data_IF_107917925494
#
_entry.id   IF_107917925494
#
_cell.length_a   1.000
_cell.length_b   1.000
_cell.length_c   1.000
_cell.angle_alpha   90.00
_cell.angle_beta   90.00
_cell.angle_gamma   90.00
#
_symmetry.space_group_name_H-M   'P 1'
#
loop_
_entity.id
_entity.type
_entity.pdbx_description
1 polymer ?
#
# COMPACT_ATOMS: atom_id res chain seq x y z
N UNK A 1 -42.81 -15.98 35.84
CA UNK A 1 -40.84 -15.64 35.65
C UNK A 1 -41.17 -16.37 34.23
N UNK A 2 -40.39 -15.06 32.79
CA UNK A 2 -40.10 -15.70 31.90
C UNK A 2 -38.60 -16.04 31.77
N UNK A 3 -37.88 -16.82 31.18
CA UNK A 3 -36.46 -16.73 30.35
C UNK A 3 -36.06 -15.76 29.64
N UNK A 4 -35.75 -14.40 29.51
CA UNK A 4 -33.94 -14.55 30.40
C UNK A 4 -33.00 -15.24 28.96
N UNK A 5 -33.63 -14.40 28.00
CA UNK A 5 -32.91 -14.01 26.30
C UNK A 5 -31.59 -12.99 26.35
N UNK A 6 -30.74 -13.00 26.59
CA UNK A 6 -29.66 -12.07 26.23
C UNK A 6 -29.66 -11.61 24.86
N UNK A 7 -29.33 -10.48 24.33
CA UNK A 7 -29.04 -9.80 23.13
C UNK A 7 -28.07 -10.45 22.13
N UNK A 8 -27.62 -11.48 22.30
CA UNK A 8 -26.46 -11.71 22.12
C UNK A 8 -26.61 -12.97 20.87
N UNK A 9 -27.94 -13.32 20.75
CA UNK A 9 -28.59 -14.54 19.74
C UNK A 9 -28.72 -13.78 18.08
N UNK A 10 -28.98 -12.34 18.11
CA UNK A 10 -29.01 -11.58 17.13
C UNK A 10 -27.58 -11.17 15.82
N UNK A 11 -26.21 -11.47 16.24
CA UNK A 11 -25.29 -11.00 15.67
C UNK A 11 -24.51 -12.40 15.09
N UNK A 12 -24.38 -13.66 14.98
CA UNK A 12 -24.21 -14.83 14.65
C UNK A 12 -23.96 -15.15 13.13
N UNK A 13 -24.58 -14.04 12.13
CA UNK A 13 -24.27 -14.48 10.90
C UNK A 13 -24.00 -13.38 9.94
N UNK A 14 -23.89 -12.41 10.10
CA UNK A 14 -23.12 -11.31 9.17
C UNK A 14 -21.96 -11.55 8.93
N UNK A 15 -22.07 -12.31 7.74
CA UNK A 15 -20.98 -12.25 6.97
C UNK A 15 -20.57 -11.04 5.93
N UNK A 16 -19.50 -10.20 6.07
CA UNK A 16 -19.82 -9.32 4.46
C UNK A 16 -19.15 -9.90 3.43
N UNK A 17 -19.88 -10.08 2.60
CA UNK A 17 -19.87 -10.53 0.87
C UNK A 17 -18.27 -10.41 0.58
N UNK A 18 -17.39 -11.18 1.08
CA UNK A 18 -15.95 -11.43 0.56
C UNK A 18 -14.51 -11.48 1.65
N UNK A 19 -15.39 -11.51 2.83
CA UNK A 19 -14.31 -11.73 3.76
C UNK A 19 -13.44 -13.07 3.82
N UNK A 20 -12.38 -13.16 3.44
CA UNK A 20 -11.27 -14.29 3.39
C UNK A 20 -11.92 -15.17 4.67
N UNK A 21 -11.97 -16.39 4.30
CA UNK A 21 -12.41 -17.26 5.81
C UNK A 21 -11.06 -17.39 6.15
N UNK A 22 -11.26 -17.37 8.02
CA UNK A 22 -10.14 -17.76 8.78
C UNK A 22 -8.94 -18.12 7.76
N UNK A 23 -7.35 -18.36 7.90
CA UNK A 23 -6.52 -19.11 7.52
C UNK A 23 -6.14 -18.58 6.25
N UNK A 24 -6.68 -18.01 5.33
CA UNK A 24 -6.65 -18.34 4.13
C UNK A 24 -5.76 -16.84 3.86
N UNK A 25 -4.92 -16.70 2.83
CA UNK A 25 -3.70 -15.75 2.65
C UNK A 25 -4.34 -14.46 2.05
N UNK A 26 -3.94 -13.40 3.30
CA UNK A 26 -4.57 -12.15 2.32
C UNK A 26 -3.90 -11.47 2.14
N UNK A 27 -4.30 -10.56 0.74
CA UNK A 27 -3.62 -9.34 -0.08
C UNK A 27 -3.98 -7.91 0.15
N UNK A 28 -3.40 -7.35 0.77
CA UNK A 28 -3.81 -5.77 1.33
C UNK A 28 -2.79 -4.53 0.16
N UNK A 29 -3.52 -3.89 0.02
CA UNK A 29 -3.25 -2.65 -0.52
C UNK A 29 -2.98 -1.35 0.42
N UNK A 30 -2.00 -0.56 0.37
CA UNK A 30 -1.68 0.68 0.79
C UNK A 30 -0.79 1.65 0.85
N UNK A 31 -0.86 2.87 1.29
CA UNK A 31 0.08 3.89 0.41
C UNK A 31 0.62 4.49 1.24
N UNK A 32 0.30 3.79 2.70
CA UNK A 32 0.65 4.79 4.17
C UNK A 32 2.60 3.81 4.34
N UNK A 33 2.99 5.05 5.27
CA UNK A 33 4.80 5.17 4.91
C UNK A 33 5.09 3.72 6.13
N UNK A 34 6.11 3.59 6.16
CA UNK A 34 6.75 2.68 6.76
C UNK A 34 6.54 2.62 8.11
N UNK A 35 6.62 4.56 8.63
CA UNK A 35 6.36 4.49 9.72
C UNK A 35 4.68 4.65 10.64
N UNK A 36 3.94 4.06 9.57
CA UNK A 36 2.43 4.36 9.94
C UNK A 36 2.45 2.97 10.43
N UNK A 37 2.06 2.67 11.77
CA UNK A 37 1.74 1.27 12.40
C UNK A 37 0.63 0.22 11.36
N UNK A 38 0.24 -1.11 11.60
CA UNK A 38 1.87 -1.72 12.32
C UNK A 38 2.11 -3.11 11.02
N UNK A 39 2.83 -2.33 10.71
CA UNK A 39 4.06 -3.23 9.66
C UNK A 39 4.83 -3.96 10.70
N UNK A 40 5.01 -4.18 11.67
CA UNK A 40 6.35 -4.47 12.81
C UNK A 40 5.68 -5.82 13.10
N UNK A 41 4.28 -5.90 13.57
CA UNK A 41 3.28 -6.28 14.01
C UNK A 41 2.32 -7.03 13.09
N UNK A 42 2.66 -7.05 12.10
CA UNK A 42 2.10 -8.34 10.74
C UNK A 42 2.84 -9.20 11.07
N UNK A 43 1.95 -10.31 11.65
CA UNK A 43 3.18 -11.71 11.95
C UNK A 43 4.09 -11.87 11.57
N UNK A 44 4.78 -12.42 12.29
CA UNK A 44 6.01 -13.17 11.42
C UNK A 44 5.36 -14.10 10.47
N UNK A 45 6.27 -13.67 8.90
CA UNK A 45 6.03 -14.50 7.29
C UNK A 45 5.75 -13.32 6.46
N UNK A 46 4.44 -12.35 7.35
CA UNK A 46 4.20 -11.38 6.49
C UNK A 46 4.81 -10.69 5.19
N UNK A 47 5.13 -10.53 3.66
CA UNK A 47 5.78 -10.36 2.81
C UNK A 47 5.49 -8.82 2.33
N UNK A 48 6.04 -7.76 2.13
CA UNK A 48 5.96 -6.60 1.81
C UNK A 48 6.45 -6.68 0.27
N UNK A 49 5.57 -6.05 -0.40
CA UNK A 49 6.02 -5.26 -2.17
C UNK A 49 6.13 -3.98 -2.17
N UNK A 50 7.31 -3.36 -2.05
CA UNK A 50 7.12 -1.63 -1.99
C UNK A 50 7.22 -1.53 -3.46
N UNK A 51 6.22 -0.84 -4.35
CA UNK A 51 6.40 -0.65 -6.04
C UNK A 51 6.69 1.37 -6.07
N UNK A 52 7.88 1.38 -6.17
CA UNK A 52 8.48 2.96 -6.17
C UNK A 52 8.26 2.71 -8.22
N UNK A 53 8.68 4.79 -7.94
CA UNK A 53 8.41 4.85 -9.41
C UNK A 53 9.59 6.63 -10.08
N UNK A 54 9.60 6.89 -10.83
CA UNK A 54 10.67 7.66 -10.70
C UNK A 54 9.34 9.02 -10.23
N UNK A 55 10.27 10.08 -9.34
CA UNK A 55 9.22 10.66 -9.19
C UNK A 55 8.61 11.97 -9.80
N UNK A 56 9.13 12.08 -11.06
CA UNK A 56 8.97 13.00 -12.10
C UNK A 56 7.39 12.69 -12.62
N UNK A 57 7.43 11.22 -13.03
CA UNK A 57 6.49 10.21 -13.94
C UNK A 57 5.38 10.63 -12.38
N UNK A 58 5.91 10.36 -10.97
CA UNK A 58 4.89 9.98 -10.06
C UNK A 58 3.96 11.38 -9.84
N UNK A 59 4.43 12.27 -9.85
CA UNK A 59 4.56 13.51 -9.48
C UNK A 59 3.19 13.92 -10.60
N UNK A 60 3.14 13.26 -11.80
CA UNK A 60 2.33 13.60 -13.02
C UNK A 60 1.41 12.78 -12.91
N UNK A 61 1.33 11.28 -12.58
CA UNK A 61 -0.04 10.63 -12.09
C UNK A 61 -0.45 11.45 -10.90
N UNK A 62 0.08 11.39 -9.88
CA UNK A 62 -0.65 12.04 -8.65
C UNK A 62 -1.66 13.48 -9.06
N UNK A 63 -1.01 13.90 -9.53
CA UNK A 63 -1.99 15.77 -10.29
C UNK A 63 -2.92 15.22 -11.43
N UNK A 64 -3.24 14.31 -11.73
CA UNK A 64 -4.22 13.68 -12.79
C UNK A 64 -5.02 12.81 -12.02
N UNK A 65 -4.31 12.00 -10.84
CA UNK A 65 -5.71 11.40 -9.34
C UNK A 65 -6.23 12.20 -8.77
N UNK A 66 -5.29 13.13 -8.34
CA UNK A 66 -5.83 14.34 -7.35
C UNK A 66 -6.99 15.36 -8.41
N UNK A 67 -7.05 15.40 -9.51
CA UNK A 67 -8.16 15.96 -10.29
C UNK A 67 -9.28 15.00 -10.75
N UNK A 68 -9.13 13.97 -10.44
CA UNK A 68 -10.06 12.72 -11.29
C UNK A 68 -10.78 12.66 -10.14
N UNK A 69 -10.32 12.51 -8.95
CA UNK A 69 -11.21 12.34 -7.75
C UNK A 69 -11.55 13.19 -7.38
N UNK A 70 -12.70 12.96 -7.66
CA UNK A 70 -13.94 14.63 -7.23
C UNK A 70 -14.44 14.66 -5.55
N UNK A 71 -13.96 14.02 -5.14
CA UNK A 71 -13.88 14.02 -3.68
C UNK A 71 -12.71 15.35 -2.89
N UNK A 72 -11.56 15.20 -4.07
CA UNK A 72 -10.70 16.56 -3.24
C UNK A 72 -10.96 17.69 -4.14
N UNK A 73 -12.17 17.70 -4.72
CA UNK A 73 -12.20 19.33 -5.54
C UNK A 73 -11.26 19.80 -5.90
N UNK A 74 -10.06 19.13 -6.49
CA UNK A 74 -9.08 20.11 -7.02
C UNK A 74 -9.21 20.63 -8.22
N UNK A 75 -8.95 21.98 -8.27
CA UNK A 75 -8.67 22.60 -9.65
C UNK A 75 -7.95 23.59 -10.66
N UNK A 76 -6.77 23.68 -9.63
CA UNK A 76 -5.42 24.27 -9.63
C UNK A 76 -4.83 23.67 -10.79
N UNK A 77 -3.71 24.55 -10.86
CA UNK A 77 -2.97 24.24 -11.64
C UNK A 77 -1.54 23.34 -11.88
N UNK A 78 -1.19 22.73 -12.81
CA UNK A 78 0.51 21.56 -12.35
C UNK A 78 1.47 22.49 -11.88
N UNK A 79 1.36 23.52 -11.92
CA UNK A 79 2.34 24.87 -11.15
C UNK A 79 2.05 24.69 -9.72
N UNK A 80 1.21 24.91 -9.11
CA UNK A 80 0.54 24.91 -8.09
C UNK A 80 0.94 23.53 -7.45
N UNK A 81 -0.02 22.44 -7.88
CA UNK A 81 0.37 21.37 -7.92
C UNK A 81 1.48 20.54 -7.34
N UNK A 82 2.17 20.86 -8.03
CA UNK A 82 3.77 20.42 -8.30
C UNK A 82 4.37 21.38 -7.07
N UNK A 83 4.54 22.52 -6.67
CA UNK A 83 5.49 23.71 -5.89
C UNK A 83 4.75 23.39 -4.31
N UNK A 84 3.14 23.76 -4.56
CA UNK A 84 2.67 23.94 -3.24
C UNK A 84 2.34 22.64 -2.35
N UNK A 85 2.25 21.27 -3.28
CA UNK A 85 1.70 20.48 -3.13
C UNK A 85 2.51 18.78 -2.55
N UNK A 86 2.93 18.59 -4.38
CA UNK A 86 3.61 17.80 -3.94
C UNK A 86 5.02 17.98 -3.30
N UNK A 87 5.74 18.66 -4.16
CA UNK A 87 7.30 19.00 -3.86
C UNK A 87 7.38 19.23 -1.80
N UNK A 88 6.77 19.68 -1.52
CA UNK A 88 6.41 19.85 0.41
C UNK A 88 5.69 19.13 1.10
N UNK A 89 5.25 17.90 0.16
CA UNK A 89 4.47 16.92 0.51
C UNK A 89 2.90 17.65 1.79
N UNK A 90 2.53 18.15 0.89
CA UNK A 90 1.02 18.38 1.56
C UNK A 90 -0.13 18.09 1.00
N UNK A 91 0.23 16.58 0.78
CA UNK A 91 -0.91 15.51 -0.05
C UNK A 91 -1.82 14.95 1.12
N UNK A 92 -2.56 14.33 0.85
CA UNK A 92 -3.25 13.75 1.73
C UNK A 92 -2.74 11.94 1.71
N UNK A 93 -1.32 11.64 1.08
CA UNK A 93 -0.95 10.51 1.06
C UNK A 93 0.66 11.38 1.84
N UNK A 94 0.58 12.70 2.20
CA UNK A 94 1.68 13.09 2.86
C UNK A 94 2.97 13.45 1.44
N UNK A 95 4.33 13.44 2.36
CA UNK A 95 5.28 13.57 1.79
C UNK A 95 5.79 12.11 1.14
N UNK A 96 6.01 12.20 -0.57
CA UNK A 96 6.74 11.60 -1.22
C UNK A 96 7.93 10.80 -0.80
N UNK A 97 8.55 11.63 -0.54
CA UNK A 97 10.67 11.91 0.14
C UNK A 97 10.37 10.99 1.40
N UNK A 98 9.55 11.26 1.88
CA UNK A 98 9.48 10.39 3.50
C UNK A 98 8.93 9.18 3.38
N UNK A 99 8.06 8.91 2.62
CA UNK A 99 7.21 7.95 2.00
C UNK A 99 8.22 6.90 1.34
N UNK A 100 8.94 7.15 0.41
CA UNK A 100 10.16 6.88 -0.39
C UNK A 100 11.44 6.22 0.97
N UNK A 101 11.68 7.22 1.36
CA UNK A 101 12.99 7.05 2.46
C UNK A 101 12.52 6.21 3.55
N UNK A 102 11.65 6.16 3.80
CA UNK A 102 10.76 4.94 4.89
C UNK A 102 10.85 3.84 4.65
N UNK A 103 10.51 3.32 3.31
CA UNK A 103 10.64 1.79 2.90
C UNK A 103 12.03 1.54 2.26
N UNK A 104 12.45 2.72 1.61
CA UNK A 104 13.65 2.36 1.90
C UNK A 104 14.89 2.00 2.56
N UNK A 105 14.32 2.24 3.91
CA UNK A 105 15.31 1.89 4.92
C UNK A 105 14.63 0.67 5.72
N UNK A 106 13.57 0.19 5.58
CA UNK A 106 12.50 -0.93 5.88
C UNK A 106 14.06 -2.23 4.78
N UNK A 107 13.34 -1.98 3.72
CA UNK A 107 13.89 -2.72 2.68
C UNK A 107 15.23 -2.97 2.66
N UNK A 108 16.38 -1.96 3.15
CA UNK A 108 17.77 -2.25 3.50
C UNK A 108 17.83 -3.58 4.73
N UNK A 109 16.74 -2.94 5.36
CA UNK A 109 16.97 -3.67 7.08
C UNK A 109 16.57 -4.81 6.96
N UNK A 110 15.72 -5.19 6.19
CA UNK A 110 14.85 -6.63 5.90
C UNK A 110 14.62 -7.05 4.65
N UNK A 111 15.51 -7.08 3.54
CA UNK A 111 14.99 -7.40 1.56
C UNK A 111 14.23 -8.59 2.45
N UNK A 112 14.57 -9.58 3.01
CA UNK A 112 13.88 -10.98 2.88
C UNK A 112 12.34 -10.80 3.44
N UNK A 113 12.03 -9.84 4.07
CA UNK A 113 10.68 -9.10 4.01
C UNK A 113 10.08 -8.43 3.19
N UNK A 114 10.86 -7.47 2.84
CA UNK A 114 10.82 -6.32 1.64
C UNK A 114 10.91 -6.13 0.50
N UNK A 115 10.74 -6.57 -0.49
CA UNK A 115 10.82 -6.36 -2.07
C UNK A 115 10.71 -5.10 -2.28
N UNK A 116 11.53 -4.53 -3.06
CA UNK A 116 12.07 -3.30 -3.82
C UNK A 116 11.81 -3.60 -4.83
N UNK A 117 10.97 -3.04 -5.89
CA UNK A 117 10.67 -2.67 -7.23
C UNK A 117 10.20 -1.89 -7.83
N UNK A 118 10.64 -1.25 -9.06
CA UNK A 118 10.29 -0.16 -9.31
C UNK A 118 9.24 -0.75 -11.14
N UNK A 119 8.34 0.52 -11.20
CA UNK A 119 7.34 0.70 -12.10
C UNK A 119 7.70 0.56 -13.23
N UNK A 120 9.21 1.10 -12.97
CA UNK A 120 9.99 0.81 -14.84
C UNK A 120 10.32 -0.79 -14.97
N UNK A 121 11.05 -1.57 -14.26
CA UNK A 121 11.25 -2.53 -14.29
C UNK A 121 10.15 -3.38 -14.45
N UNK A 122 8.66 -3.59 -13.93
CA UNK A 122 7.54 -4.34 -14.33
C UNK A 122 6.69 -3.44 -15.52
N UNK A 123 7.04 -2.84 -16.01
CA UNK A 123 6.90 -1.80 -17.46
C UNK A 123 7.43 -2.75 -18.49
N UNK A 124 9.07 -2.91 -18.14
CA UNK A 124 10.15 -2.75 -19.40
C UNK A 124 9.99 -4.33 -19.66
N UNK A 125 9.68 -5.08 -18.54
CA UNK A 125 9.72 -6.60 -18.54
C UNK A 125 8.83 -7.77 -17.42
N UNK A 126 7.10 -7.41 -17.77
CA UNK A 126 6.50 -7.81 -16.39
C UNK A 126 6.92 -9.57 -16.29
N UNK A 127 7.46 -10.03 -17.57
CA UNK A 127 7.39 -11.49 -16.98
C UNK A 127 8.37 -12.17 -15.87
N UNK A 128 9.79 -10.90 -16.57
CA UNK A 128 10.74 -11.21 -15.41
C UNK A 128 10.36 -10.54 -14.27
N UNK A 129 9.57 -9.89 -14.33
CA UNK A 129 9.58 -9.22 -12.54
C UNK A 129 8.10 -10.20 -11.87
N UNK A 130 7.44 -10.63 -12.59
CA UNK A 130 6.62 -11.45 -12.33
C UNK A 130 7.56 -12.85 -11.73
N UNK A 131 7.93 -13.33 -12.34
CA UNK A 131 9.14 -14.33 -11.54
C UNK A 131 9.87 -14.10 -10.04
N UNK A 132 10.56 -12.86 -10.47
CA UNK A 132 10.85 -12.05 -9.24
C UNK A 132 10.08 -12.26 -8.22
N UNK A 133 9.11 -11.42 -8.53
CA UNK A 133 7.90 -11.22 -7.36
C UNK A 133 7.32 -12.88 -6.54
N UNK A 134 7.03 -13.72 -7.85
CA UNK A 134 7.15 -15.28 -7.29
C UNK A 134 8.19 -16.10 -6.40
N UNK A 135 8.98 -15.59 -6.87
CA UNK A 135 10.21 -15.95 -5.69
C UNK A 135 10.46 -15.73 -4.72
N UNK A 136 10.35 -14.18 -4.64
CA UNK A 136 10.20 -13.51 -3.14
C UNK A 136 9.05 -14.19 -2.22
N UNK A 137 7.75 -14.66 -3.26
CA UNK A 137 6.90 -14.77 -2.12
C UNK A 137 6.42 -15.95 -1.91
N UNK A 138 7.57 -17.22 -2.36
CA UNK A 138 7.96 -18.48 -1.97
C UNK A 138 8.53 -18.77 -0.93
N UNK A 139 9.48 -17.50 -0.81
CA UNK A 139 10.68 -17.54 0.22
C UNK A 139 11.95 -18.12 -0.37
N UNK A 140 12.35 -17.88 -1.83
CA UNK A 140 13.62 -17.81 -2.22
C UNK A 140 14.67 -17.28 -1.31
N UNK A 141 15.40 -17.82 -0.52
CA UNK A 141 16.47 -17.20 -0.46
C UNK A 141 17.82 -17.80 -1.17
N UNK A 142 18.56 -16.86 -1.53
CA UNK A 142 19.97 -16.82 -2.32
C UNK A 142 21.17 -17.92 -1.29
#
# INVERSE_FOLDING_TARGET
>A
GGPGGTATEALGSWRMPGAASPGARRVLKTHAPATMPPWHSMADGAKIIVVVRNPKDAAVSNFHHTRDVDEFQYKGSWEHFLEELFLPGRLVSGSFWEWYASWWREHQAHPERVLWISYEELAADFTAAASRLDAFLRGGGS
#
